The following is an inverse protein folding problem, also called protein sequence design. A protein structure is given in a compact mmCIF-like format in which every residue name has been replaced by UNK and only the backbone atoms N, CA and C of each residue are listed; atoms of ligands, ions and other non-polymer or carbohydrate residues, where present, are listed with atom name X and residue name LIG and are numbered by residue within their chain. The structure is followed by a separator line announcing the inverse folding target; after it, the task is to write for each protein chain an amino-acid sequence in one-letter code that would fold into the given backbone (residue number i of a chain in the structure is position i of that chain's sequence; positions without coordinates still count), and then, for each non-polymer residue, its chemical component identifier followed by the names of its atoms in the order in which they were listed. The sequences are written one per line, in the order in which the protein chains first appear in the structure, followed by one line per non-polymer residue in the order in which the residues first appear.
data_IF_398040313846
#
_entry.id   IF_398040313846
#
_cell.length_a   1.000
_cell.length_b   1.000
_cell.length_c   1.000
_cell.angle_alpha   90.00
_cell.angle_beta   90.00
_cell.angle_gamma   90.00
#
_symmetry.space_group_name_H-M   'P 1'
#
loop_
_entity.id
_entity.type
_entity.pdbx_description
1 polymer ?
#
# COMPACT_ATOMS: atom_id res chain seq x y z
N UNK A 1 -2.49 -1.38 10.86
CA UNK A 1 -1.62 -0.22 10.66
C UNK A 1 -0.46 -0.22 9.48
N UNK A 2 0.42 -1.37 10.15
CA UNK A 2 1.71 -1.52 9.06
C UNK A 2 1.21 -2.09 7.90
N UNK A 3 0.01 -2.91 7.55
CA UNK A 3 -0.37 -3.14 6.39
C UNK A 3 -0.57 -1.72 5.43
N UNK A 4 -0.75 -1.05 6.17
CA UNK A 4 -1.41 0.03 4.67
C UNK A 4 0.48 0.93 4.43
N UNK A 5 1.27 1.30 5.53
CA UNK A 5 2.67 1.09 4.78
C UNK A 5 3.21 0.66 3.92
N UNK A 6 2.65 -0.83 4.11
CA UNK A 6 3.77 -1.66 3.00
C UNK A 6 2.88 -1.38 1.25
N UNK A 7 1.31 -1.32 1.64
CA UNK A 7 0.45 -1.07 0.41
C UNK A 7 1.14 0.18 -0.06
N UNK A 8 1.46 1.27 0.82
CA UNK A 8 1.61 2.36 0.15
C UNK A 8 3.04 2.77 -0.70
N UNK A 9 3.54 2.02 -0.14
CA UNK A 9 5.05 1.72 -0.81
C UNK A 9 5.12 0.92 -1.92
N UNK A 10 4.46 -0.01 -1.94
CA UNK A 10 3.50 -0.72 -3.57
C UNK A 10 3.14 -0.33 -4.55
N UNK A 11 2.32 0.65 -4.20
CA UNK A 11 1.92 1.54 -4.84
C UNK A 11 2.32 3.21 -5.49
N UNK A 12 3.56 3.50 -4.94
CA UNK A 12 4.48 4.60 -5.48
C UNK A 12 5.49 4.39 -5.89
N UNK A 13 5.84 2.97 -6.05
CA UNK A 13 7.38 2.60 -6.12
C UNK A 13 6.65 2.51 -7.65
N UNK A 14 7.88 2.43 -8.62
CA UNK A 14 7.79 1.97 -10.44
C UNK A 14 7.66 0.45 -10.41
N UNK A 15 7.22 0.29 -11.47
CA UNK A 15 7.03 -1.42 -11.41
C UNK A 15 5.14 -1.56 -11.83
N UNK A 16 4.94 -2.89 -11.89
CA UNK A 16 3.50 -3.56 -11.83
C UNK A 16 3.12 -4.08 -10.72
N UNK A 17 2.42 -3.15 -10.06
CA UNK A 17 1.89 -3.71 -8.79
C UNK A 17 0.67 -4.97 -8.77
N UNK A 18 1.04 -5.77 -7.88
CA UNK A 18 -0.07 -6.72 -8.09
C UNK A 18 -0.46 -7.26 -5.97
N UNK A 19 -1.36 -6.97 -5.94
CA UNK A 19 -2.05 -7.60 -4.48
C UNK A 19 -3.18 -9.08 -4.52
N UNK A 20 -2.24 -9.30 -3.62
CA UNK A 20 -2.93 -10.58 -3.18
C UNK A 20 -4.09 -10.15 -2.57
N UNK A 21 -5.24 -11.40 -3.21
CA UNK A 21 -6.68 -10.93 -2.71
C UNK A 21 -6.59 -11.12 -1.37
N UNK A 22 -7.72 -10.51 -0.60
CA UNK A 22 -7.96 -10.07 0.36
C UNK A 22 -6.77 -9.06 1.49
N UNK A 23 -5.70 -8.80 0.98
CA UNK A 23 -5.14 -8.11 1.39
C UNK A 23 -5.55 -6.85 2.03
N UNK A 24 -6.60 -6.03 0.96
CA UNK A 24 -7.12 -4.79 0.73
C UNK A 24 -8.06 -4.72 1.66
N UNK A 25 -8.80 -5.99 2.06
CA UNK A 25 -9.31 -5.96 3.09
C UNK A 25 -9.11 -5.90 4.59
N UNK A 26 -7.82 -6.17 5.26
CA UNK A 26 -7.06 -6.95 5.92
C UNK A 26 -7.31 -7.90 6.44
N UNK A 27 -7.38 -8.96 5.46
CA UNK A 27 -7.92 -10.31 6.06
C UNK A 27 -6.56 -11.16 6.37
N UNK A 28 -6.67 -11.96 7.35
CA UNK A 28 -5.49 -12.64 8.50
C UNK A 28 -6.06 -14.12 8.03
N UNK A 29 -4.49 -15.21 8.70
CA UNK A 29 -4.60 -16.40 8.61
C UNK A 29 -2.91 -16.58 8.66
N UNK A 30 -2.92 -17.61 9.27
CA UNK A 30 -1.23 -18.88 9.86
C UNK A 30 -1.09 -19.20 8.90
N UNK A 31 0.22 -19.23 7.89
CA UNK A 31 0.80 -20.48 7.49
C UNK A 31 1.31 -21.45 8.26
N UNK A 32 1.11 -23.00 7.51
CA UNK A 32 1.82 -24.09 8.74
C UNK A 32 1.93 -24.80 7.47
N UNK A 33 3.01 -25.31 8.61
CA UNK A 33 3.98 -26.51 7.29
C UNK A 33 3.14 -28.02 7.38
N UNK A 34 1.91 -27.66 7.15
CA UNK A 34 1.06 -29.00 7.09
C UNK A 34 0.32 -29.19 6.04
N UNK A 35 -0.15 -30.43 5.59
CA UNK A 35 -1.37 -30.56 4.30
C UNK A 35 -2.61 -29.40 4.60
N UNK A 36 -2.87 -28.90 3.57
CA UNK A 36 -3.86 -27.68 3.91
C UNK A 36 -3.09 -26.27 4.52
N UNK A 37 -1.78 -26.62 4.93
CA UNK A 37 -2.10 -25.44 5.74
C UNK A 37 -1.95 -23.76 5.27
N UNK A 38 -2.07 -24.04 3.91
CA UNK A 38 -2.24 -22.79 3.20
C UNK A 38 -3.30 -22.29 3.23
N UNK A 39 -4.43 -22.82 3.69
CA UNK A 39 -6.04 -23.07 3.64
C UNK A 39 -6.09 -21.30 4.38
N UNK A 40 -5.49 -21.13 5.22
CA UNK A 40 -5.66 -20.12 6.58
C UNK A 40 -5.67 -18.63 6.17
N UNK A 41 -4.27 -18.68 4.98
CA UNK A 41 -3.59 -17.63 3.98
C UNK A 41 -4.55 -17.50 2.93
N UNK A 42 -5.44 -18.19 2.57
CA UNK A 42 -6.53 -18.19 1.53
C UNK A 42 -7.92 -17.48 1.64
N UNK A 43 -8.16 -16.69 2.04
CA UNK A 43 -9.66 -16.45 2.75
C UNK A 43 -10.85 -16.67 2.02
N UNK A 44 -12.14 -16.67 2.25
CA UNK A 44 -13.17 -16.55 1.63
C UNK A 44 -13.97 -14.99 1.51
N UNK A 45 -13.74 -14.46 0.40
CA UNK A 45 -13.99 -12.86 0.52
C UNK A 45 -15.75 -12.72 1.02
N UNK A 46 -16.24 -12.25 1.69
CA UNK A 46 -17.11 -11.56 1.57
C UNK A 46 -18.14 -11.20 0.22
N UNK A 47 -19.63 -11.11 0.74
CA UNK A 47 -19.68 -10.73 -0.68
C UNK A 47 -19.94 -9.25 -1.36
N UNK A 48 -19.44 -8.21 -0.18
CA UNK A 48 -19.55 -7.16 -0.36
C UNK A 48 -18.70 -6.63 1.00
N UNK A 49 -18.06 -5.08 0.36
CA UNK A 49 -17.66 -4.29 1.38
C UNK A 49 -18.15 -4.24 2.61
N UNK A 50 -19.22 -4.05 2.97
CA UNK A 50 -20.27 -3.92 4.28
C UNK A 50 -19.76 -5.79 5.21
N UNK A 51 -19.25 -6.30 4.99
CA UNK A 51 -18.85 -7.61 5.92
C UNK A 51 -17.13 -7.01 6.44
N UNK A 52 -17.13 -6.20 6.02
CA UNK A 52 -15.37 -5.83 6.55
C UNK A 52 -15.51 -5.32 7.91
N UNK A 53 -14.25 -5.83 8.80
CA UNK A 53 -14.27 -4.79 9.95
C UNK A 53 -13.81 -3.38 9.84
N UNK A 54 -13.47 -2.89 10.65
CA UNK A 54 -13.39 -1.17 10.47
C UNK A 54 -12.06 -0.93 10.00
N UNK A 55 -11.07 -1.40 10.42
CA UNK A 55 -9.66 -1.79 9.87
C UNK A 55 -9.95 -2.21 8.24
N UNK A 56 -10.18 -3.26 8.19
CA UNK A 56 -10.66 -3.56 6.94
C UNK A 56 -11.44 -2.45 5.91
N UNK A 57 -12.46 -2.14 6.24
CA UNK A 57 -13.07 -1.37 5.69
C UNK A 57 -12.29 -0.12 5.10
N UNK A 58 -11.23 0.74 6.24
CA UNK A 58 -10.30 1.50 6.17
C UNK A 58 -9.01 0.81 5.24
N UNK A 59 -8.59 0.44 5.10
CA UNK A 59 -7.34 0.09 4.33
C UNK A 59 -7.86 -0.80 3.09
N UNK A 60 -9.65 -0.78 2.92
CA UNK A 60 -9.75 -1.13 1.44
C UNK A 60 -9.93 0.36 1.18
N UNK A 61 -10.34 1.23 1.92
CA UNK A 61 -10.56 2.95 1.49
C UNK A 61 -9.17 3.12 0.58
N UNK A 62 -8.17 3.30 1.59
CA UNK A 62 -6.92 3.37 0.79
C UNK A 62 -6.50 2.60 0.37
N UNK A 63 -6.58 1.82 -0.45
CA UNK A 63 -6.28 1.10 -1.15
C UNK A 63 -6.64 1.77 -2.63
N UNK A 64 -8.08 2.03 -2.63
CA UNK A 64 -8.75 2.77 -3.50
C UNK A 64 -8.44 3.68 -3.93
N UNK A 65 -7.85 4.40 -2.69
CA UNK A 65 -7.22 6.22 -2.85
C UNK A 65 -5.69 5.94 -3.55
N UNK A 66 -4.94 5.11 -3.49
CA UNK A 66 -3.77 4.65 -3.82
C UNK A 66 -3.68 4.26 -5.33
N UNK A 67 -4.57 3.58 -5.60
CA UNK A 67 -5.00 2.84 -6.86
C UNK A 67 -5.45 4.22 -7.63
N UNK A 68 -6.42 4.97 -7.10
CA UNK A 68 -6.72 5.59 -7.97
C UNK A 68 -5.68 6.89 -8.19
N UNK A 69 -4.62 7.37 -7.60
CA UNK A 69 -3.64 7.90 -7.53
C UNK A 69 -2.58 7.33 -8.97
N UNK A 70 -2.57 6.25 -8.74
CA UNK A 70 -1.89 5.43 -9.16
C UNK A 70 -2.43 6.03 -10.80
N UNK A 71 -3.24 5.92 -10.76
CA UNK A 71 -4.14 6.30 -11.78
C UNK A 71 -4.47 7.10 -12.64
N UNK A 72 -4.13 8.53 -12.07
CA UNK A 72 -3.98 9.53 -12.74
C UNK A 72 -2.65 9.88 -12.57
N UNK A 73 -1.52 9.06 -12.29
CA UNK A 73 -0.36 9.08 -12.72
C UNK A 73 0.59 8.50 -13.21
N UNK A 74 -0.16 7.84 -14.27
CA UNK A 74 0.28 6.56 -15.27
C UNK A 74 2.13 6.33 -15.61
N UNK A 75 2.87 7.86 -15.29
CA UNK A 75 4.11 7.70 -15.15
C UNK A 75 4.64 6.52 -14.05
N UNK A 76 4.07 6.99 -13.03
CA UNK A 76 4.86 5.73 -11.93
C UNK A 76 5.05 4.18 -12.18
N UNK A 77 4.43 4.07 -13.04
CA UNK A 77 4.37 2.36 -13.62
C UNK A 77 6.23 2.46 -14.32
N UNK A 78 6.52 3.83 -14.50
CA UNK A 78 8.19 3.60 -15.07
C UNK A 78 9.18 4.93 -14.12
N UNK A 79 8.34 4.61 -13.01
CA UNK A 79 9.32 6.38 -12.38
C UNK A 79 10.31 4.88 -11.39
N UNK A 80 11.30 6.07 -11.33
CA UNK A 80 12.45 5.53 -10.37
C UNK A 80 12.27 6.23 -8.51
N UNK A 81 12.85 5.65 -7.97
CA UNK A 81 12.94 6.52 -6.25
C UNK A 81 13.47 7.11 -5.47
N UNK A 82 13.85 7.92 -5.18
CA UNK A 82 14.67 8.56 -4.79
C UNK A 82 14.65 8.68 -3.33
N UNK A 83 15.37 8.51 -2.63
CA UNK A 83 15.35 8.33 -0.97
C UNK A 83 16.15 9.27 -0.47
N UNK A 84 14.70 10.32 0.42
CA UNK A 84 15.60 11.31 1.05
C UNK A 84 15.89 11.38 2.24
N UNK A 85 15.10 10.21 3.46
CA UNK A 85 15.57 10.16 4.57
C UNK A 85 15.29 8.75 4.32
N UNK A 86 15.97 7.87 5.67
CA UNK A 86 15.61 6.56 6.13
C UNK A 86 16.15 6.89 7.88
N UNK A 87 15.29 6.40 8.30
CA UNK A 87 16.14 5.64 10.21
C UNK A 87 14.96 4.63 10.55
N UNK A 88 15.19 4.23 11.50
CA UNK A 88 14.79 3.06 11.71
C UNK A 88 13.23 2.77 11.85
N UNK A 89 12.80 4.06 12.28
CA UNK A 89 11.14 4.07 12.50
C UNK A 89 10.67 5.23 11.51
N UNK A 90 11.41 5.56 10.62
CA UNK A 90 11.14 6.86 9.57
C UNK A 90 11.72 6.74 8.68
N UNK A 91 11.04 6.67 6.89
CA UNK A 91 11.56 6.85 5.62
C UNK A 91 10.56 7.59 5.10
N UNK A 92 11.38 8.69 4.14
CA UNK A 92 11.10 9.62 3.32
C UNK A 92 11.83 9.55 1.65
N UNK A 93 10.82 8.91 0.81
CA UNK A 93 11.42 8.58 -0.63
C UNK A 93 10.46 9.62 -1.91
N UNK A 94 11.11 10.32 -3.00
CA UNK A 94 10.49 10.87 -3.70
C UNK A 94 10.28 9.61 -4.91
N UNK A 95 8.61 9.42 -5.46
CA UNK A 95 9.03 8.88 -6.61
C UNK A 95 8.66 9.89 -8.16
N UNK A 96 9.69 9.67 -8.84
CA UNK A 96 10.33 10.40 -9.99
C UNK A 96 9.86 9.96 -11.46
N UNK A 97 9.43 10.47 -12.40
CA UNK A 97 9.03 10.56 -13.59
C UNK A 97 9.80 11.53 -14.00
N UNK A 98 9.51 11.97 -15.68
CA UNK A 98 10.48 12.58 -16.65
C UNK A 98 9.20 14.13 -16.03
N UNK A 99 9.97 14.62 -17.08
CA UNK A 99 9.82 16.42 -16.65
C UNK A 99 9.27 16.68 -15.47
N UNK A 100 10.09 16.62 -14.52
CA UNK A 100 10.16 16.71 -12.67
C UNK A 100 9.17 16.31 -12.32
N UNK A 101 8.28 15.36 -12.82
CA UNK A 101 7.11 14.55 -11.90
C UNK A 101 7.44 13.77 -10.75
N UNK A 102 7.32 14.18 -9.38
CA UNK A 102 7.30 13.60 -8.63
C UNK A 102 5.97 13.78 -7.58
N UNK A 103 6.77 12.69 -7.52
CA UNK A 103 5.37 12.30 -6.04
C UNK A 103 6.18 11.86 -4.24
N UNK A 104 6.10 12.57 -3.19
CA UNK A 104 6.57 12.65 -2.14
C UNK A 104 5.66 11.59 -1.09
N UNK A 105 6.38 10.73 -0.83
CA UNK A 105 6.03 9.54 0.16
C UNK A 105 6.73 9.94 1.82
N UNK A 106 5.90 10.17 3.09
CA UNK A 106 6.60 9.56 4.21
C UNK A 106 6.01 8.67 4.73
N UNK A 107 6.73 8.01 5.52
CA UNK A 107 6.38 6.63 6.27
C UNK A 107 6.93 7.05 7.91
N UNK A 108 5.72 6.75 8.63
CA UNK A 108 6.52 6.81 9.96
C UNK A 108 6.00 5.77 11.17
N UNK A 109 6.32 4.95 11.94
CA UNK A 109 6.33 4.29 12.75
C UNK A 109 5.83 4.58 14.21
N UNK A 110 6.77 5.76 14.49
CA UNK A 110 6.59 6.73 16.20
C UNK A 110 5.49 7.67 15.61
N UNK A 111 4.85 8.43 16.77
CA UNK A 111 4.05 7.39 18.03
C UNK A 111 3.16 6.28 17.62
N UNK A 112 2.87 6.71 16.28
CA UNK A 112 1.98 5.16 15.64
C UNK A 112 2.60 5.50 14.31
N UNK A 113 2.47 4.35 13.57
CA UNK A 113 1.93 4.09 12.61
C UNK A 113 1.52 5.44 11.59
N UNK A 114 2.19 5.88 10.94
CA UNK A 114 1.82 7.13 10.04
C UNK A 114 2.02 6.83 8.34
N UNK A 115 0.80 7.15 7.77
CA UNK A 115 1.44 7.52 6.01
C UNK A 115 1.38 8.82 5.49
N UNK A 116 2.02 9.40 4.60
CA UNK A 116 1.46 11.09 4.20
C UNK A 116 2.31 10.88 2.31
N UNK A 117 1.12 11.43 1.50
CA UNK A 117 1.92 11.48 0.28
C UNK A 117 1.30 12.63 -0.11
N UNK A 118 2.17 13.46 -1.03
CA UNK A 118 2.07 14.51 -1.29
C UNK A 118 2.32 13.90 -3.11
N UNK A 119 1.15 14.55 -3.94
CA UNK A 119 0.85 14.69 -5.28
C UNK A 119 0.99 15.83 -6.05
N UNK A 120 1.66 16.70 -6.50
CA UNK A 120 1.56 17.78 -6.84
C UNK A 120 0.65 17.99 -8.02
N UNK A 121 -0.20 18.82 -7.97
CA UNK A 121 -1.73 18.85 -9.41
C UNK A 121 -2.82 17.90 -9.27
N UNK A 122 -2.70 17.00 -7.69
CA UNK A 122 -3.87 16.37 -7.75
C UNK A 122 -4.78 17.13 -6.96
#
# INVERSE_FOLDING_TARGET
AKAALAVTILLTVGGIPSIYYGDEQAFRGVKTDRPGGDDEVRPVLPPGPEGLSPLGDWLYRWHQALIGLRRRHPWLAGARTERMALENRFMEYDAVGGEGRRIRVRLSLDPVPRVEVEAPGC
#
